data_IF_041896686524
#
_entry.id   IF_041896686524
#
_cell.length_a   1.000
_cell.length_b   1.000
_cell.length_c   1.000
_cell.angle_alpha   90.00
_cell.angle_beta   90.00
_cell.angle_gamma   90.00
#
_symmetry.space_group_name_H-M   'P 1'
#
loop_
_entity.id
_entity.type
_entity.pdbx_description
1 polymer ?
#
# COMPACT_ATOMS: atom_id res chain seq x y z
N UNK A 1 16.60 -15.31 -0.35
CA UNK A 1 16.79 -14.02 -0.91
C UNK A 1 17.56 -13.50 -2.18
N UNK A 2 16.95 -12.76 -3.15
CA UNK A 2 17.69 -12.82 -4.55
C UNK A 2 17.59 -11.00 -4.42
N UNK A 3 19.01 -10.68 -4.61
CA UNK A 3 19.13 -9.27 -5.46
C UNK A 3 20.59 -8.98 -6.53
N UNK A 4 20.76 -8.06 -5.76
CA UNK A 4 22.36 -7.77 -6.57
C UNK A 4 23.46 -7.58 -5.56
N UNK A 5 24.26 -8.66 -5.42
CA UNK A 5 25.29 -9.15 -4.60
C UNK A 5 26.15 -10.48 -4.61
N UNK A 6 27.51 -10.46 -4.97
CA UNK A 6 28.82 -11.18 -5.20
C UNK A 6 28.81 -11.92 -3.70
N UNK A 7 28.75 -11.57 -2.71
CA UNK A 7 29.08 -12.00 -1.13
C UNK A 7 28.35 -12.13 -0.36
N UNK A 8 27.90 -12.49 0.61
CA UNK A 8 27.06 -12.98 1.84
C UNK A 8 27.81 -13.22 3.28
N UNK A 9 27.69 -12.28 4.29
CA UNK A 9 28.25 -12.74 5.49
C UNK A 9 27.50 -12.81 6.65
N UNK A 10 27.67 -14.29 7.06
CA UNK A 10 26.86 -14.59 8.17
C UNK A 10 28.02 -14.97 9.49
N UNK A 11 27.53 -14.61 10.61
CA UNK A 11 28.43 -14.58 11.35
C UNK A 11 29.75 -13.95 11.37
N UNK A 12 31.25 -14.24 11.35
CA UNK A 12 32.29 -14.03 10.55
C UNK A 12 32.92 -14.27 9.54
N UNK A 13 32.02 -15.15 8.56
CA UNK A 13 32.16 -15.70 7.61
C UNK A 13 31.38 -15.46 6.66
N UNK A 14 32.36 -14.98 5.56
CA UNK A 14 32.25 -14.15 4.33
C UNK A 14 31.97 -15.55 3.13
N UNK A 15 30.62 -15.67 2.14
CA UNK A 15 30.44 -16.34 1.52
C UNK A 15 30.30 -15.83 0.15
N UNK A 16 31.06 -16.54 -1.08
CA UNK A 16 31.15 -16.03 -2.26
C UNK A 16 29.88 -16.40 -2.73
N UNK A 17 28.75 -15.85 -3.37
CA UNK A 17 27.59 -16.20 -4.07
C UNK A 17 26.92 -15.66 -5.45
N UNK A 18 26.00 -16.18 -5.91
CA UNK A 18 25.30 -15.33 -7.60
C UNK A 18 23.86 -14.77 -7.13
N UNK A 19 23.88 -13.60 -6.83
CA UNK A 19 22.66 -12.97 -6.55
C UNK A 19 21.18 -13.65 -5.90
N UNK A 20 21.91 -15.49 -5.25
CA UNK A 20 20.28 -15.66 -4.45
C UNK A 20 20.97 -16.44 -3.21
N UNK A 21 20.10 -16.60 -2.39
CA UNK A 21 20.46 -17.36 -1.28
C UNK A 21 19.26 -17.53 -0.17
N UNK A 22 19.76 -18.85 0.51
CA UNK A 22 18.55 -19.22 1.83
C UNK A 22 18.96 -19.18 2.82
N UNK A 23 18.52 -18.36 4.07
CA UNK A 23 18.61 -19.04 5.61
C UNK A 23 17.64 -19.38 5.43
N UNK A 24 18.50 -20.69 6.71
CA UNK A 24 17.30 -21.21 7.93
C UNK A 24 16.71 -19.88 8.64
N UNK A 25 15.11 -20.05 9.05
CA UNK A 25 14.69 -18.66 9.51
C UNK A 25 14.61 -19.27 11.04
N UNK A 26 15.02 -19.97 11.47
CA UNK A 26 14.60 -20.41 13.14
C UNK A 26 16.31 -20.23 13.86
N UNK A 27 17.30 -19.85 12.76
CA UNK A 27 18.53 -19.30 13.12
C UNK A 27 19.75 -18.33 12.55
N UNK A 28 18.59 -17.92 11.33
CA UNK A 28 19.40 -17.10 11.03
C UNK A 28 20.93 -17.45 9.98
N UNK A 29 21.24 -19.00 10.03
CA UNK A 29 22.30 -19.38 9.49
C UNK A 29 22.32 -19.47 7.80
N UNK A 30 22.82 -19.34 6.70
CA UNK A 30 23.64 -19.07 5.67
C UNK A 30 22.96 -21.23 4.89
N UNK A 31 22.28 -21.41 4.85
CA UNK A 31 21.92 -22.83 3.95
C UNK A 31 23.02 -22.87 2.60
N UNK A 32 24.09 -23.95 3.07
CA UNK A 32 24.94 -23.90 2.63
C UNK A 32 24.78 -24.51 0.76
N UNK A 33 23.56 -25.34 0.73
CA UNK A 33 23.11 -26.69 -0.48
C UNK A 33 22.32 -25.64 -1.45
N UNK A 34 21.53 -24.42 -1.06
CA UNK A 34 20.77 -23.21 -2.10
C UNK A 34 21.88 -22.55 -2.91
N UNK A 35 22.84 -22.84 -3.79
CA UNK A 35 24.10 -22.02 -4.15
C UNK A 35 23.40 -22.25 -6.18
N UNK A 36 22.44 -21.30 -6.56
CA UNK A 36 22.12 -21.42 -8.30
C UNK A 36 23.31 -19.94 -8.15
N UNK A 37 24.11 -20.53 -9.63
CA UNK A 37 24.52 -19.03 -10.22
C UNK A 37 23.94 -18.50 -11.40
N UNK A 38 23.35 -17.35 -10.83
CA UNK A 38 22.38 -16.24 -10.87
C UNK A 38 22.78 -15.29 -11.37
N UNK A 39 23.39 -15.05 -12.81
CA UNK A 39 24.26 -14.32 -13.64
C UNK A 39 24.21 -13.15 -13.71
N UNK A 40 23.00 -12.20 -12.96
CA UNK A 40 22.69 -10.76 -12.88
C UNK A 40 21.64 -11.05 -11.74
N UNK A 41 20.96 -9.77 -11.53
CA UNK A 41 20.37 -9.11 -10.19
C UNK A 41 18.58 -10.11 -10.72
N UNK A 42 18.71 -10.82 -9.29
CA UNK A 42 16.92 -11.43 -8.96
C UNK A 42 16.48 -10.33 -8.41
N UNK A 43 15.17 -9.91 -8.91
CA UNK A 43 14.26 -8.99 -8.68
C UNK A 43 13.16 -9.73 -7.72
N UNK A 44 12.47 -10.79 -8.32
CA UNK A 44 11.56 -11.86 -7.82
C UNK A 44 12.09 -12.58 -7.11
N UNK A 45 11.50 -13.40 -6.05
CA UNK A 45 11.52 -15.05 -5.56
C UNK A 45 9.91 -15.60 -5.20
N UNK A 46 10.20 -16.46 -5.45
CA UNK A 46 9.06 -17.18 -5.02
C UNK A 46 8.99 -18.40 -5.08
N UNK A 47 8.69 -19.03 -3.50
CA UNK A 47 8.86 -20.26 -3.20
C UNK A 47 7.55 -21.04 -3.16
N UNK A 48 7.28 -22.10 -4.29
CA UNK A 48 6.04 -22.61 -3.96
C UNK A 48 6.54 -24.32 -3.66
N UNK A 49 6.15 -25.18 -2.97
CA UNK A 49 6.31 -26.02 -2.38
C UNK A 49 8.04 -26.60 -2.62
N UNK A 50 8.20 -27.78 -3.64
CA UNK A 50 8.93 -28.21 -3.55
C UNK A 50 10.22 -27.15 -4.86
N UNK A 51 9.21 -26.24 -5.07
CA UNK A 51 10.20 -25.20 -6.05
C UNK A 51 10.31 -23.82 -5.84
N UNK A 52 11.50 -23.05 -6.25
CA UNK A 52 11.74 -21.82 -6.23
C UNK A 52 11.41 -20.87 -7.33
N UNK A 53 10.68 -20.15 -7.95
CA UNK A 53 10.69 -19.27 -9.12
C UNK A 53 11.63 -18.03 -9.30
N UNK A 54 12.40 -18.03 -9.93
CA UNK A 54 13.68 -16.80 -9.57
C UNK A 54 13.38 -15.70 -10.83
N UNK A 55 12.71 -14.53 -10.32
CA UNK A 55 12.58 -13.00 -11.73
C UNK A 55 13.67 -12.40 -11.61
N UNK A 56 14.21 -11.95 -12.41
CA UNK A 56 15.18 -10.74 -12.83
C UNK A 56 15.51 -10.36 -13.84
N UNK A 57 16.70 -9.68 -13.78
CA UNK A 57 17.37 -9.12 -14.72
C UNK A 57 18.49 -10.44 -15.88
N UNK A 58 18.38 -11.49 -15.12
CA UNK A 58 19.54 -12.54 -15.83
C UNK A 58 19.14 -12.98 -17.46
N UNK A 59 20.00 -13.31 -17.95
CA UNK A 59 19.73 -14.59 -18.77
C UNK A 59 20.43 -15.94 -18.98
N UNK A 60 21.56 -16.13 -17.82
CA UNK A 60 21.62 -17.29 -17.41
C UNK A 60 21.31 -17.85 -16.13
N UNK A 61 21.59 -19.16 -15.71
CA UNK A 61 21.26 -20.14 -14.41
C UNK A 61 21.93 -21.04 -14.70
N UNK A 62 22.70 -20.86 -13.86
CA UNK A 62 24.00 -22.22 -14.07
C UNK A 62 24.12 -22.23 -14.93
N UNK A 63 24.77 -21.92 -15.85
CA UNK A 63 25.41 -22.03 -17.25
C UNK A 63 24.68 -22.05 -18.03
N UNK A 64 23.19 -22.18 -17.98
CA UNK A 64 21.99 -22.80 -19.29
C UNK A 64 20.92 -21.34 -19.05
N UNK A 65 20.46 -20.84 -20.28
CA UNK A 65 19.75 -19.87 -20.95
C UNK A 65 18.81 -19.81 -19.92
N UNK A 66 18.53 -18.96 -19.58
CA UNK A 66 16.94 -18.41 -18.64
C UNK A 66 17.31 -16.69 -18.49
N UNK A 67 15.74 -16.53 -19.48
CA UNK A 67 15.72 -15.30 -19.88
C UNK A 67 14.66 -14.78 -18.94
N UNK A 68 14.98 -13.99 -18.11
CA UNK A 68 14.24 -13.02 -17.11
C UNK A 68 13.65 -14.10 -15.96
N UNK A 69 13.49 -15.47 -15.69
CA UNK A 69 12.68 -16.16 -15.19
C UNK A 69 13.44 -17.79 -15.29
N UNK A 70 13.32 -18.57 -14.25
CA UNK A 70 14.03 -19.72 -13.72
C UNK A 70 13.34 -20.21 -12.48
N UNK A 71 13.21 -21.33 -12.29
CA UNK A 71 12.99 -22.44 -11.91
C UNK A 71 14.32 -23.15 -10.91
N UNK A 72 14.18 -23.37 -9.86
CA UNK A 72 15.28 -24.02 -9.07
C UNK A 72 14.46 -24.95 -7.90
N UNK A 73 15.20 -25.76 -7.29
CA UNK A 73 14.55 -26.75 -6.22
C UNK A 73 14.88 -25.89 -4.97
N UNK A 74 14.57 -26.32 -3.86
CA UNK A 74 14.36 -25.67 -2.17
C UNK A 74 16.11 -26.12 -2.42
N UNK A 75 16.54 -27.01 -2.89
CA UNK A 75 18.47 -27.20 -2.70
C UNK A 75 18.84 -26.27 -3.87
N UNK A 76 18.41 -25.05 -4.35
CA UNK A 76 19.02 -24.75 -5.69
C UNK A 76 19.56 -25.32 -6.99
N UNK A 77 18.91 -26.53 -7.13
CA UNK A 77 19.16 -27.53 -8.45
C UNK A 77 17.94 -26.75 -9.45
N UNK A 78 18.70 -26.56 -10.40
CA UNK A 78 18.27 -25.86 -11.41
C UNK A 78 17.51 -26.55 -12.39
N UNK A 79 15.43 -26.89 -12.40
CA UNK A 79 14.95 -27.21 -12.98
C UNK A 79 14.48 -26.57 -14.44
N UNK A 80 14.22 -28.29 -15.40
CA UNK A 80 13.44 -27.92 -16.73
C UNK A 80 12.54 -26.65 -17.26
N UNK A 81 12.29 -25.18 -15.91
CA UNK A 81 11.26 -24.95 -16.57
C UNK A 81 11.94 -23.43 -17.54
N UNK A 82 11.16 -23.55 -18.32
CA UNK A 82 11.39 -22.17 -19.49
C UNK A 82 10.56 -21.55 -20.07
N UNK A 83 10.15 -19.91 -19.62
CA UNK A 83 9.53 -19.24 -20.68
C UNK A 83 10.90 -18.55 -21.20
N UNK A 84 10.52 -17.60 -21.85
CA UNK A 84 11.95 -16.77 -22.59
C UNK A 84 10.76 -15.47 -22.69
N UNK A 85 11.60 -14.27 -21.86
CA UNK A 85 10.98 -13.00 -21.35
C UNK A 85 11.62 -12.21 -21.45
N UNK A 86 11.56 -10.94 -22.12
CA UNK A 86 12.45 -9.83 -23.43
C UNK A 86 13.03 -8.99 -21.83
N UNK A 87 12.30 -8.56 -21.44
CA UNK A 87 13.00 -7.43 -20.39
C UNK A 87 12.48 -7.90 -18.76
N UNK A 88 12.52 -7.31 -18.10
CA UNK A 88 13.08 -7.94 -16.37
C UNK A 88 11.68 -8.30 -15.57
N UNK A 89 11.62 -9.26 -15.37
CA UNK A 89 10.80 -9.94 -14.07
C UNK A 89 10.64 -9.23 -12.84
N UNK A 90 9.95 -8.70 -12.20
CA UNK A 90 9.86 -7.46 -10.92
C UNK A 90 8.70 -8.57 -10.46
N UNK A 91 7.65 -8.94 -10.40
CA UNK A 91 7.06 -9.97 -9.39
C UNK A 91 6.73 -11.53 -10.09
N UNK A 92 6.84 -12.39 -8.97
CA UNK A 92 6.27 -13.79 -9.51
C UNK A 92 5.47 -13.92 -8.40
N UNK A 93 4.17 -14.65 -8.51
CA UNK A 93 3.51 -14.92 -7.40
C UNK A 93 2.63 -16.33 -8.26
N UNK A 94 3.06 -17.15 -7.47
CA UNK A 94 2.84 -18.81 -7.53
C UNK A 94 1.28 -18.97 -7.28
N UNK A 95 0.61 -19.83 -7.83
CA UNK A 95 -0.93 -20.36 -7.75
C UNK A 95 -1.01 -21.55 -7.56
N UNK A 96 -0.48 -22.71 -7.31
CA UNK A 96 -0.68 -24.00 -7.66
C UNK A 96 -1.19 -24.98 -7.96
N UNK A 97 -2.37 -24.71 -6.92
CA UNK A 97 -4.04 -24.80 -6.96
C UNK A 97 -3.98 -24.68 -8.46
N UNK A 98 -4.17 -23.71 -9.55
CA UNK A 98 -4.35 -23.33 -10.53
C UNK A 98 -3.19 -24.30 -11.58
N UNK A 99 -2.65 -24.59 -11.31
CA UNK A 99 -1.18 -24.82 -11.83
C UNK A 99 -0.42 -23.96 -12.31
N UNK A 100 -0.30 -23.08 -11.65
CA UNK A 100 0.19 -21.56 -12.75
C UNK A 100 1.05 -21.27 -11.65
N UNK A 101 1.49 -20.21 -12.59
CA UNK A 101 2.70 -19.15 -12.06
C UNK A 101 2.42 -17.71 -12.79
N UNK A 102 1.65 -16.25 -12.30
CA UNK A 102 1.36 -15.18 -12.39
C UNK A 102 3.04 -14.63 -12.54
N UNK A 103 3.65 -13.76 -13.48
CA UNK A 103 4.81 -13.15 -13.92
C UNK A 103 4.46 -11.41 -14.39
N UNK A 104 5.00 -10.96 -13.65
CA UNK A 104 4.39 -9.20 -13.51
C UNK A 104 5.91 -8.65 -13.87
N UNK A 105 6.30 -7.95 -14.95
CA UNK A 105 7.39 -6.90 -14.83
C UNK A 105 7.43 -5.95 -16.22
N UNK A 106 8.71 -5.38 -16.64
CA UNK A 106 8.61 -4.58 -17.75
C UNK A 106 8.36 -5.06 -19.28
N UNK A 107 8.12 -6.07 -19.59
CA UNK A 107 8.05 -6.73 -20.59
C UNK A 107 6.75 -6.71 -21.84
N UNK A 108 7.71 -7.34 -22.78
CA UNK A 108 6.45 -6.87 -23.96
C UNK A 108 6.31 -8.28 -24.92
N UNK A 109 7.11 -9.44 -24.65
CA UNK A 109 7.25 -10.35 -25.57
C UNK A 109 7.83 -11.15 -24.36
N UNK A 110 6.61 -12.32 -24.32
CA UNK A 110 6.63 -13.75 -23.49
C UNK A 110 6.57 -15.26 -24.64
N UNK A 111 7.91 -16.21 -24.61
CA UNK A 111 7.60 -17.19 -25.42
C UNK A 111 7.57 -16.76 -26.54
N UNK A 112 8.32 -15.54 -27.42
CA UNK A 112 8.28 -14.70 -29.06
C UNK A 112 6.86 -14.08 -29.31
N UNK A 113 5.95 -14.12 -28.35
CA UNK A 113 4.25 -13.84 -28.64
C UNK A 113 3.95 -12.41 -27.41
N UNK A 114 3.59 -11.46 -28.17
CA UNK A 114 2.91 -10.53 -27.83
C UNK A 114 2.39 -10.73 -26.33
N UNK A 115 2.73 -10.55 -25.12
CA UNK A 115 2.01 -10.87 -23.93
C UNK A 115 2.53 -9.11 -23.11
N UNK A 116 2.06 -8.19 -22.64
CA UNK A 116 2.87 -7.12 -22.14
C UNK A 116 2.65 -7.09 -20.32
N UNK A 117 3.86 -7.47 -19.91
CA UNK A 117 3.60 -6.71 -18.47
C UNK A 117 3.40 -7.40 -17.27
N UNK A 118 2.10 -8.51 -17.97
CA UNK A 118 1.57 -9.51 -16.88
C UNK A 118 0.77 -10.84 -17.84
N UNK A 119 1.41 -11.89 -17.53
CA UNK A 119 1.23 -13.28 -17.99
C UNK A 119 1.32 -14.39 -16.76
N UNK A 120 0.13 -15.68 -17.12
CA UNK A 120 0.18 -16.57 -16.37
C UNK A 120 1.13 -17.64 -17.64
N UNK A 121 1.97 -18.22 -16.72
CA UNK A 121 2.62 -19.64 -17.28
C UNK A 121 2.24 -20.92 -16.88
N UNK A 122 1.98 -22.11 -17.04
CA UNK A 122 2.12 -23.21 -16.49
C UNK A 122 3.20 -23.35 -15.79
N UNK A 123 3.26 -24.20 -14.37
CA UNK A 123 4.15 -23.94 -13.55
C UNK A 123 5.07 -25.09 -13.63
N UNK A 124 4.84 -25.78 -14.39
CA UNK A 124 5.90 -26.74 -14.89
C UNK A 124 7.24 -26.80 -15.96
N UNK A 125 6.09 -26.42 -17.31
CA UNK A 125 6.57 -26.21 -18.42
C UNK A 125 7.09 -24.43 -18.77
N UNK A 126 6.55 -24.06 -18.43
CA UNK A 126 7.10 -22.48 -18.67
C UNK A 126 6.28 -21.80 -19.92
N UNK A 127 5.32 -22.78 -20.01
CA UNK A 127 4.54 -22.49 -21.36
C UNK A 127 3.27 -21.26 -21.06
N UNK A 128 3.13 -20.61 -22.28
CA UNK A 128 1.94 -19.45 -21.90
C UNK A 128 0.54 -19.71 -21.69
N UNK A 129 0.31 -19.49 -20.66
CA UNK A 129 -1.61 -20.08 -20.43
C UNK A 129 -2.32 -18.97 -21.06
N UNK A 130 -1.76 -17.77 -20.55
CA UNK A 130 -2.56 -16.65 -20.96
C UNK A 130 -2.01 -15.04 -21.02
N UNK A 131 -2.38 -14.38 -21.59
CA UNK A 131 -2.32 -13.45 -21.79
C UNK A 131 -3.53 -12.28 -21.69
N UNK A 132 -2.45 -11.24 -20.50
CA UNK A 132 -3.67 -10.26 -20.58
C UNK A 132 -3.99 -8.79 -21.36
N UNK A 133 -4.38 -8.39 -21.96
CA UNK A 133 -4.98 -7.38 -22.88
C UNK A 133 -5.34 -6.28 -22.14
N UNK A 134 -5.93 -6.17 -20.96
CA UNK A 134 -6.58 -5.34 -20.65
C UNK A 134 -5.56 -4.67 -19.76
N UNK A 135 -4.22 -4.44 -19.27
CA UNK A 135 -3.34 -3.98 -18.96
C UNK A 135 -2.83 -2.81 -19.98
N UNK A 136 -2.90 -1.50 -20.13
CA UNK A 136 -2.09 -0.54 -20.69
C UNK A 136 -0.67 -0.84 -21.17
N UNK A 137 -0.43 -0.60 -22.80
CA UNK A 137 1.12 -0.21 -22.96
C UNK A 137 1.97 0.21 -22.20
N UNK A 138 1.90 1.04 -21.87
CA UNK A 138 2.57 1.91 -21.13
C UNK A 138 2.22 2.01 -19.82
N UNK A 139 1.98 0.87 -19.36
CA UNK A 139 2.24 0.31 -17.59
C UNK A 139 2.87 -1.17 -17.66
N UNK A 140 3.75 -0.95 -16.14
CA UNK A 140 4.50 -2.12 -15.90
C UNK A 140 3.78 -2.56 -14.39
N UNK A 141 4.00 -3.71 -14.50
CA UNK A 141 3.74 -4.70 -13.18
C UNK A 141 4.99 -4.46 -12.20
N UNK A 142 4.65 -3.55 -11.13
CA UNK A 142 5.99 -3.82 -10.06
C UNK A 142 5.79 -4.88 -9.17
N UNK A 143 5.25 -5.20 -8.66
CA UNK A 143 4.23 -6.15 -7.60
C UNK A 143 3.11 -7.19 -7.97
N UNK A 144 3.11 -8.20 -7.38
CA UNK A 144 2.06 -9.23 -7.44
C UNK A 144 1.98 -9.37 -5.82
N UNK A 145 0.82 -9.82 -5.14
CA UNK A 145 0.12 -10.67 -4.38
C UNK A 145 -1.27 -10.97 -4.44
N UNK A 146 -1.59 -12.18 -3.97
CA UNK A 146 -2.84 -12.67 -3.79
C UNK A 146 -3.91 -12.72 -2.53
N UNK A 147 -5.02 -13.37 -2.61
CA UNK A 147 -5.53 -14.14 -1.63
C UNK A 147 -5.62 -15.86 -2.36
N UNK A 148 -6.45 -16.43 -1.77
CA UNK A 148 -7.25 -17.90 -1.63
C UNK A 148 -8.09 -17.63 -3.53
N UNK A 149 -8.16 -16.89 -4.17
CA UNK A 149 -9.22 -17.12 -5.29
C UNK A 149 -9.30 -15.46 -6.34
N UNK A 150 -8.20 -14.31 -5.87
CA UNK A 150 -7.62 -12.93 -6.65
C UNK A 150 -6.61 -13.25 -6.54
N UNK A 151 -6.01 -12.36 -7.72
CA UNK A 151 -4.48 -12.24 -7.38
C UNK A 151 -4.74 -10.38 -7.61
N UNK A 152 -4.10 -9.71 -7.41
CA UNK A 152 -3.53 -8.18 -6.91
C UNK A 152 -2.19 -7.61 -7.68
N UNK A 153 -2.59 -6.63 -8.40
CA UNK A 153 -0.71 -6.59 -8.82
C UNK A 153 -1.11 -4.68 -8.41
N UNK A 154 0.21 -4.15 -8.54
CA UNK A 154 0.66 -2.88 -8.35
C UNK A 154 1.54 -2.32 -9.86
N UNK A 155 1.07 -1.39 -10.29
CA UNK A 155 1.51 -1.00 -11.78
C UNK A 155 1.93 0.25 -11.48
N UNK A 156 2.56 0.61 -12.52
CA UNK A 156 3.21 1.72 -13.05
C UNK A 156 3.79 1.77 -14.20
N UNK A 157 2.91 3.15 -14.71
CA UNK A 157 3.11 3.47 -16.28
C UNK A 157 3.46 5.09 -16.38
N UNK A 158 4.57 5.17 -17.89
CA UNK A 158 4.71 6.72 -18.13
C UNK A 158 3.18 7.20 -19.05
N UNK A 159 2.50 7.88 -18.67
CA UNK A 159 1.14 8.81 -18.83
C UNK A 159 0.05 7.55 -19.13
N UNK A 160 0.16 6.51 -18.41
CA UNK A 160 -0.27 5.85 -18.48
C UNK A 160 -0.94 4.94 -17.25
N UNK A 161 -1.83 3.79 -16.76
CA UNK A 161 -2.19 3.18 -15.24
C UNK A 161 -1.02 3.15 -14.50
N UNK A 162 -1.90 3.49 -13.62
CA UNK A 162 -0.27 3.84 -12.23
C UNK A 162 -1.03 3.42 -10.79
N UNK A 163 -2.40 2.73 -10.93
CA UNK A 163 -3.06 1.79 -9.65
C UNK A 163 -3.19 0.60 -9.10
N UNK A 164 -3.83 0.23 -8.75
CA UNK A 164 -4.17 -1.01 -8.59
C UNK A 164 -5.51 -2.21 -8.62
N UNK A 165 -4.69 -2.94 -9.80
CA UNK A 165 -5.89 -3.78 -10.77
C UNK A 165 -6.08 -5.46 -9.68
N UNK A 166 -7.23 -5.77 -9.12
CA UNK A 166 -7.87 -6.83 -8.91
C UNK A 166 -8.15 -8.06 -10.18
N UNK A 167 -7.40 -9.05 -10.47
CA UNK A 167 -8.35 -10.50 -11.01
C UNK A 167 -8.54 -11.29 -9.79
N UNK A 168 -9.51 -12.58 -11.01
CA UNK A 168 -9.92 -13.49 -10.65
C UNK A 168 -8.76 -14.52 -10.80
N UNK A 169 -8.47 -15.52 -9.82
CA UNK A 169 -6.71 -16.26 -10.27
C UNK A 169 -7.22 -16.91 -11.02
N UNK A 170 -8.59 -18.00 -10.67
CA UNK A 170 -8.76 -19.22 -12.02
C UNK A 170 -9.11 -18.78 -13.57
N UNK A 171 -9.45 -17.67 -13.74
CA UNK A 171 -9.75 -17.21 -15.19
C UNK A 171 -8.88 -15.83 -15.23
N UNK A 172 -8.01 -15.64 -14.70
CA UNK A 172 -7.78 -14.38 -15.47
C UNK A 172 -8.70 -12.86 -15.41
N UNK A 173 -9.84 -12.88 -15.11
CA UNK A 173 -10.75 -12.52 -15.52
C UNK A 173 -10.49 -10.85 -14.46
N UNK A 174 -10.50 -9.39 -15.54
CA UNK A 174 -10.22 -8.13 -14.10
C UNK A 174 -11.57 -8.26 -13.60
N UNK A 175 -11.44 -8.11 -12.38
CA UNK A 175 -12.57 -8.32 -11.24
C UNK A 175 -12.38 -6.36 -10.85
N UNK A 176 -11.57 -5.40 -11.09
CA UNK A 176 -11.62 -4.13 -10.76
C UNK A 176 -10.40 -3.55 -11.28
N UNK A 177 -10.18 -2.48 -11.44
CA UNK A 177 -9.20 -0.81 -11.68
C UNK A 177 -9.52 -0.08 -10.60
N UNK A 178 -8.68 0.44 -10.03
CA UNK A 178 -8.89 1.76 -9.49
C UNK A 178 -8.76 2.68 -10.76
N UNK A 179 -8.90 4.13 -10.19
CA UNK A 179 -8.26 5.33 -11.14
C UNK A 179 -7.42 6.02 -10.57
N UNK A 180 -6.20 5.18 -9.49
CA UNK A 180 -5.19 6.24 -8.77
C UNK A 180 -4.49 6.63 -9.85
N UNK A 181 -3.86 7.97 -9.51
CA UNK A 181 -2.54 8.16 -10.19
C UNK A 181 -1.20 8.47 -9.47
N UNK A 182 -0.23 8.38 -10.25
CA UNK A 182 0.72 7.92 -9.30
C UNK A 182 1.38 6.63 -9.16
N UNK A 183 2.46 5.98 -9.42
CA UNK A 183 2.94 5.34 -9.37
C UNK A 183 2.43 4.03 -7.79
N UNK A 184 2.34 2.82 -8.40
CA UNK A 184 2.06 1.97 -6.95
C UNK A 184 3.23 0.94 -7.49
N UNK A 185 3.75 0.50 -6.14
CA UNK A 185 4.98 -0.10 -6.20
C UNK A 185 5.00 -1.62 -5.17
N UNK A 186 4.34 -1.71 -4.91
CA UNK A 186 3.78 -2.73 -3.71
C UNK A 186 2.12 -2.89 -3.05
N UNK A 187 2.32 -4.32 -2.57
CA UNK A 187 0.66 -4.55 -2.56
C UNK A 187 0.61 -5.59 -1.82
N UNK A 188 -0.06 -5.57 -0.47
CA UNK A 188 -0.51 -6.82 -0.17
C UNK A 188 -2.03 -6.88 0.61
N UNK A 189 -2.57 -7.97 0.30
CA UNK A 189 -4.45 -8.36 1.18
C UNK A 189 -3.86 -8.65 2.16
N UNK A 190 -4.77 -8.34 2.84
CA UNK A 190 -4.97 -8.30 4.37
C UNK A 190 -6.37 -8.23 5.09
N UNK A 191 -6.98 -9.37 5.61
CA UNK A 191 -8.66 -9.27 6.41
C UNK A 191 -9.96 -8.05 5.08
N UNK A 192 -9.52 -8.82 4.21
CA UNK A 192 -10.09 -7.54 3.17
C UNK A 192 -10.10 -6.03 2.70
N UNK A 193 -8.92 -5.84 2.87
CA UNK A 193 -7.89 -4.49 2.31
C UNK A 193 -6.46 -5.00 1.56
N UNK A 194 -6.73 -3.89 0.87
CA UNK A 194 -5.67 -4.03 -0.15
C UNK A 194 -4.56 -2.81 0.72
N UNK A 195 -3.72 -3.23 1.35
CA UNK A 195 -2.14 -2.24 1.58
C UNK A 195 -1.36 -1.78 0.39
N UNK A 196 -1.32 -0.82 0.00
CA UNK A 196 -0.49 -0.55 -0.88
C UNK A 196 0.83 0.24 -0.34
N UNK A 197 1.85 0.44 -1.29
CA UNK A 197 3.16 1.39 -1.06
C UNK A 197 3.35 1.76 -2.64
N UNK A 198 2.44 3.00 -2.39
CA UNK A 198 2.74 4.48 -3.81
C UNK A 198 3.11 5.40 -3.83
N UNK A 199 2.89 6.29 -5.22
CA UNK A 199 3.14 7.45 -4.85
C UNK A 199 1.91 8.29 -5.56
N UNK A 200 0.77 8.11 -4.73
CA UNK A 200 -0.51 8.59 -5.35
C UNK A 200 -0.75 9.88 -5.29
N UNK A 201 -0.91 10.19 -6.21
CA UNK A 201 -1.13 12.26 -6.22
C UNK A 201 -2.61 12.59 -6.62
N UNK A 202 -3.73 11.58 -7.25
CA UNK A 202 -4.95 12.17 -7.54
C UNK A 202 -5.62 10.09 -7.38
N UNK A 203 -6.88 10.63 -7.09
CA UNK A 203 -7.60 9.37 -6.34
C UNK A 203 -9.25 9.68 -6.77
N UNK A 204 -9.27 10.39 -7.08
CA UNK A 204 -10.98 10.95 -6.93
C UNK A 204 -11.96 10.45 -7.80
N UNK A 205 -11.47 9.41 -9.07
CA UNK A 205 -12.87 8.23 -9.84
C UNK A 205 -12.70 7.56 -8.82
N UNK A 206 -12.09 7.31 -8.02
CA UNK A 206 -11.92 6.07 -7.05
C UNK A 206 -12.66 6.25 -5.94
N UNK A 207 -13.76 5.46 -5.16
CA UNK A 207 -14.43 6.09 -4.00
C UNK A 207 -13.65 5.77 -2.99
N UNK A 208 -14.38 7.02 -2.04
CA UNK A 208 -13.53 7.51 -1.37
C UNK A 208 -11.81 8.32 -1.09
N UNK A 209 -11.78 8.34 -2.83
CA UNK A 209 -10.69 8.35 -2.63
C UNK A 209 -10.21 10.46 -2.72
N UNK A 210 -8.78 11.05 -3.02
CA UNK A 210 -8.77 12.22 -2.59
C UNK A 210 -8.93 12.83 -4.14
N UNK A 211 -8.73 14.07 -4.31
CA UNK A 211 -8.68 14.30 -5.83
C UNK A 211 -7.08 15.07 -5.90
N UNK A 212 -7.28 15.07 -6.93
CA UNK A 212 -5.46 15.68 -7.29
C UNK A 212 -4.69 17.00 -6.23
N UNK A 213 -3.96 16.38 -5.60
CA UNK A 213 -2.97 17.12 -4.35
C UNK A 213 -1.69 17.73 -4.64
N UNK A 214 -1.01 18.74 -4.36
CA UNK A 214 0.43 18.40 -4.56
C UNK A 214 1.36 17.66 -3.36
N UNK A 215 0.80 16.75 -2.61
CA UNK A 215 1.59 16.12 -1.16
C UNK A 215 1.13 15.02 -2.08
N UNK A 216 2.20 13.98 -1.79
CA UNK A 216 1.82 11.88 -2.48
C UNK A 216 1.98 11.53 -1.05
N UNK A 217 0.54 10.30 -1.21
CA UNK A 217 0.15 9.59 -0.40
C UNK A 217 0.66 8.35 -0.94
N UNK A 218 1.86 8.05 0.58
CA UNK A 218 2.73 6.86 -0.09
C UNK A 218 2.02 5.84 0.38
N UNK A 219 1.41 5.66 1.30
CA UNK A 219 0.60 4.32 1.78
C UNK A 219 -0.97 4.66 2.03
N UNK A 220 -1.73 3.40 1.12
CA UNK A 220 -3.09 3.22 0.89
C UNK A 220 -3.82 2.04 1.16
N UNK A 221 -4.67 1.97 2.34
CA UNK A 221 -5.62 1.24 2.17
C UNK A 221 -6.84 1.04 1.34
N UNK A 222 -7.10 0.06 0.52
CA UNK A 222 -8.17 -0.20 -0.58
C UNK A 222 -9.25 -1.27 0.23
N UNK A 223 -10.17 -1.13 0.10
CA UNK A 223 -11.01 -1.99 0.31
C UNK A 223 -11.49 -3.01 -0.91
N UNK A 224 -11.25 -4.54 -0.12
CA UNK A 224 -11.33 -5.34 -2.06
C UNK A 224 -12.88 -5.43 -2.73
N UNK A 225 -13.67 -4.98 -1.20
CA UNK A 225 -14.83 -5.39 -1.80
C UNK A 225 -15.97 -4.94 -2.66
N UNK A 226 -15.43 -3.12 -2.32
CA UNK A 226 -16.48 -2.07 -3.35
C UNK A 226 -15.20 -1.18 -3.22
N UNK A 227 -13.78 -1.52 -3.29
CA UNK A 227 -12.36 -0.54 -4.28
C UNK A 227 -12.83 1.07 -3.42
N UNK A 228 -13.68 0.74 -2.32
CA UNK A 228 -13.50 2.30 -1.43
C UNK A 228 -11.86 2.46 -0.74
N UNK A 229 -11.26 3.59 -1.19
CA UNK A 229 -10.18 4.03 -0.19
C UNK A 229 -10.05 4.54 1.08
N UNK A 230 -9.86 3.63 1.92
CA UNK A 230 -10.14 3.26 3.74
C UNK A 230 -9.46 4.89 4.10
N UNK A 231 -10.23 5.47 5.37
CA UNK A 231 -9.31 6.37 6.32
C UNK A 231 -8.19 6.02 6.71
N UNK A 232 -7.01 5.53 5.74
CA UNK A 232 -5.90 5.27 7.00
C UNK A 232 -4.97 5.57 5.55
N UNK A 233 -4.00 6.62 6.37
CA UNK A 233 -3.26 7.60 5.99
C UNK A 233 -1.86 8.08 6.91
N UNK A 234 -1.53 6.90 6.94
CA UNK A 234 0.18 6.92 7.38
C UNK A 234 1.31 7.28 6.41
N UNK A 235 2.00 8.14 6.52
CA UNK A 235 3.05 9.06 5.57
C UNK A 235 4.37 8.41 5.68
N UNK A 236 4.63 8.08 5.28
CA UNK A 236 6.44 7.44 4.60
C UNK A 236 7.26 8.73 4.40
N UNK A 237 6.74 9.65 3.83
CA UNK A 237 6.92 10.88 2.80
C UNK A 237 8.08 9.89 1.41
N UNK A 238 8.62 11.13 0.39
CA UNK A 238 9.18 9.88 -0.87
C UNK A 238 10.33 9.32 -1.01
N UNK A 239 11.32 9.84 0.18
CA UNK A 239 12.75 9.42 0.06
C UNK A 239 13.30 10.39 -0.42
N UNK A 240 14.95 9.99 -0.42
CA UNK A 240 15.99 10.94 -0.88
C UNK A 240 16.03 10.50 -2.85
N UNK A 241 15.79 8.98 -3.10
CA UNK A 241 15.85 8.48 -4.30
C UNK A 241 15.08 9.19 -5.41
N UNK A 242 14.03 7.97 -5.86
CA UNK A 242 12.75 8.04 -7.04
C UNK A 242 11.58 8.61 -6.44
N UNK A 243 11.39 9.19 -5.05
CA UNK A 243 10.85 9.77 -4.55
C UNK A 243 9.42 9.27 -4.38
N UNK A 244 9.73 7.83 -4.10
CA UNK A 244 8.48 6.86 -4.30
C UNK A 244 8.05 6.76 -3.05
N UNK A 245 9.33 6.55 -1.95
CA UNK A 245 8.79 6.23 -0.37
C UNK A 245 8.66 4.70 -0.23
N UNK A 246 7.77 4.17 0.12
CA UNK A 246 7.84 2.47 -0.06
C UNK A 246 7.67 1.92 -1.19
N UNK A 247 8.69 0.53 -1.26
CA UNK A 247 8.79 -0.08 -2.46
C UNK A 247 8.54 -1.69 -1.94
N UNK A 248 8.17 -2.40 -0.78
CA UNK A 248 8.07 -3.49 -0.70
C UNK A 248 6.81 -3.52 0.47
N UNK A 249 5.64 -4.53 0.76
CA UNK A 249 5.09 -4.54 1.94
C UNK A 249 4.85 -5.84 2.08
N UNK A 250 4.59 -6.25 3.53
CA UNK A 250 4.35 -7.96 3.87
C UNK A 250 3.70 -7.67 5.39
N UNK A 251 2.68 -8.45 5.38
CA UNK A 251 2.03 -9.37 6.63
C UNK A 251 2.68 -10.04 7.56
N UNK A 252 3.08 -9.85 8.75
CA UNK A 252 3.62 -10.52 9.79
C UNK A 252 2.70 -10.88 10.80
N UNK A 253 1.52 -11.53 10.79
CA UNK A 253 0.24 -11.78 11.50
C UNK A 253 -0.45 -10.41 11.37
N UNK A 254 -0.62 -9.90 12.40
CA UNK A 254 -1.35 -8.78 12.63
C UNK A 254 -0.31 -7.29 11.73
N UNK A 255 0.88 -7.29 11.77
CA UNK A 255 1.88 -5.84 11.49
C UNK A 255 2.00 -6.20 10.32
N UNK A 256 1.70 -4.79 9.60
CA UNK A 256 2.44 -4.52 8.20
C UNK A 256 3.46 -3.85 8.57
N UNK A 257 4.49 -4.78 7.66
CA UNK A 257 6.10 -4.37 7.95
C UNK A 257 6.26 -3.33 6.28
N UNK A 258 6.72 -2.35 6.58
CA UNK A 258 6.96 -1.29 5.07
C UNK A 258 8.41 -0.91 4.51
N UNK A 259 8.69 -1.50 3.93
CA UNK A 259 10.21 -1.26 3.12
C UNK A 259 10.29 -0.25 2.35
N UNK A 260 11.35 0.69 1.99
CA UNK A 260 11.82 1.38 0.72
C UNK A 260 12.61 2.55 1.23
N UNK A 261 13.14 3.79 0.46
CA UNK A 261 13.81 4.44 0.36
C UNK A 261 13.30 6.09 1.23
N UNK A 262 12.09 5.53 2.05
CA UNK A 262 11.80 6.66 2.76
C UNK A 262 12.63 7.06 4.16
N UNK A 263 12.64 8.02 4.82
CA UNK A 263 13.20 8.79 5.21
C UNK A 263 12.24 9.30 6.85
N UNK A 264 11.18 9.69 6.87
CA UNK A 264 10.51 9.80 8.11
C UNK A 264 8.81 8.97 8.16
N UNK A 265 8.40 8.99 8.98
CA UNK A 265 6.97 8.25 9.54
C UNK A 265 6.25 8.90 9.96
N UNK A 266 4.95 9.72 9.55
CA UNK A 266 4.46 10.06 10.37
C UNK A 266 5.14 12.10 10.62
N UNK A 267 5.94 12.72 9.96
CA UNK A 267 6.75 13.85 10.01
C UNK A 267 7.68 13.41 11.41
N UNK A 268 8.07 11.69 11.43
CA UNK A 268 9.32 11.72 12.85
C UNK A 268 10.22 10.92 11.78
N UNK A 269 11.38 10.99 11.78
CA UNK A 269 12.85 10.59 11.89
C UNK A 269 12.02 8.97 11.52
N UNK A 270 12.54 7.99 10.81
CA UNK A 270 12.44 6.30 10.47
C UNK A 270 12.82 6.06 9.12
N UNK A 271 13.94 5.48 8.88
CA UNK A 271 14.68 5.34 7.37
C UNK A 271 14.19 4.39 7.11
N UNK A 272 13.82 3.56 5.65
CA UNK A 272 13.75 2.93 5.31
C UNK A 272 13.25 1.32 5.83
N UNK A 273 12.45 1.32 6.67
CA UNK A 273 11.69 0.19 7.44
C UNK A 273 10.77 0.91 8.36
N UNK A 274 10.14 0.33 8.55
CA UNK A 274 8.49 0.83 9.75
C UNK A 274 7.95 -0.46 9.89
N UNK A 275 6.83 -0.03 10.58
CA UNK A 275 5.38 -1.02 11.02
C UNK A 275 4.32 -0.87 11.66
N UNK A 276 3.16 -1.03 10.96
CA UNK A 276 2.16 -0.33 11.47
C UNK A 276 1.26 -1.97 11.89
N UNK A 277 1.30 -1.92 13.12
CA UNK A 277 0.20 -3.20 14.13
C UNK A 277 -1.23 -2.21 14.15
N UNK A 278 -1.73 -3.72 13.85
CA UNK A 278 -3.36 -3.75 14.04
C UNK A 278 -3.74 -3.10 15.58
N UNK A 279 -2.35 -2.60 16.08
CA UNK A 279 -3.31 -2.08 17.79
C UNK A 279 -4.43 -1.36 17.44
N UNK A 280 -4.77 -0.95 18.49
CA UNK A 280 -5.87 0.17 19.20
C UNK A 280 -5.40 1.25 18.57
N UNK A 281 -6.82 1.92 18.34
CA UNK A 281 -6.13 3.63 17.72
C UNK A 281 -5.38 4.23 18.60
N UNK A 282 -4.51 5.23 19.33
CA UNK A 282 -4.34 5.40 20.23
C UNK A 282 -3.64 7.37 19.89
N UNK A 283 -4.10 7.82 18.60
CA UNK A 283 -3.84 8.81 17.89
C UNK A 283 -4.81 9.72 17.96
N UNK A 284 -4.97 10.99 19.16
CA UNK A 284 -6.61 12.01 18.95
C UNK A 284 -6.79 12.75 17.34
N UNK A 285 -7.86 13.05 17.01
CA UNK A 285 -8.02 13.43 15.93
C UNK A 285 -7.45 15.24 16.00
N UNK A 286 -7.54 15.88 15.24
CA UNK A 286 -7.09 16.92 15.12
C UNK A 286 -8.00 17.93 15.89
N UNK A 287 -7.48 18.88 17.05
CA UNK A 287 -7.98 20.33 17.61
C UNK A 287 -8.65 20.88 16.79
N UNK A 288 -9.89 21.22 16.09
CA UNK A 288 -10.29 22.29 15.09
C UNK A 288 -10.56 23.45 15.51
N UNK A 289 -10.09 24.51 15.21
CA UNK A 289 -10.30 25.89 15.51
C UNK A 289 -11.24 26.01 16.22
N UNK A 290 -12.07 26.79 16.56
CA UNK A 290 -13.73 26.70 17.17
C UNK A 290 -13.91 28.36 17.04
N UNK A 291 -14.96 28.78 16.85
CA UNK A 291 -15.27 30.28 17.08
C UNK A 291 -17.01 30.15 17.13
N UNK A 292 -17.46 31.48 17.73
CA UNK A 292 -19.25 31.57 17.93
C UNK A 292 -19.51 32.90 17.65
N UNK A 293 -20.02 33.36 17.58
CA UNK A 293 -21.01 34.63 16.91
C UNK A 293 -22.26 34.69 17.05
N UNK A 294 -23.07 35.94 17.40
CA UNK A 294 -24.35 36.67 17.54
C UNK A 294 -24.80 37.39 16.15
N UNK A 295 -25.62 37.31 15.58
CA UNK A 295 -26.01 38.37 14.77
C UNK A 295 -27.21 38.58 14.87
N UNK A 296 -28.28 37.64 15.63
CA UNK A 296 -29.92 37.68 15.55
C UNK A 296 -30.18 37.79 17.26
N UNK A 297 -31.57 38.64 17.79
CA UNK A 297 -31.64 38.36 18.92
C UNK A 297 -32.00 36.70 19.92
N UNK A 298 -31.21 36.67 20.47
CA UNK A 298 -31.17 35.02 21.64
C UNK A 298 -30.71 33.83 20.36
N UNK A 299 -29.55 34.49 19.29
CA UNK A 299 -29.35 33.50 18.16
C UNK A 299 -27.65 33.35 18.68
N UNK A 300 -26.83 32.25 18.83
CA UNK A 300 -25.53 32.06 18.69
C UNK A 300 -25.24 31.04 17.37
N UNK A 301 -24.48 31.10 17.07
CA UNK A 301 -23.90 30.44 15.61
C UNK A 301 -22.58 30.07 16.02
N UNK A 302 -22.11 29.03 16.26
CA UNK A 302 -20.62 28.16 16.37
C UNK A 302 -20.82 27.86 15.26
N UNK A 303 -19.07 27.90 15.01
CA UNK A 303 -18.47 27.30 13.65
C UNK A 303 -17.15 27.02 14.08
N UNK A 304 -16.94 26.07 13.15
CA UNK A 304 -15.42 25.50 12.87
C UNK A 304 -14.90 24.83 11.26
N UNK A 305 -13.99 24.49 11.35
CA UNK A 305 -13.91 23.55 10.35
C UNK A 305 -13.39 22.51 10.62
N UNK A 306 -14.25 21.39 9.82
CA UNK A 306 -14.15 19.95 10.80
C UNK A 306 -12.84 19.20 10.82
N UNK A 307 -11.86 18.46 12.14
CA UNK A 307 -11.17 18.08 12.05
C UNK A 307 -10.70 16.92 10.92
N UNK A 308 -9.63 16.09 11.01
CA UNK A 308 -9.16 14.86 10.32
C UNK A 308 -8.17 14.34 11.22
N UNK A 309 -8.23 13.20 11.42
CA UNK A 309 -7.82 11.77 11.63
C UNK A 309 -7.46 11.08 10.42
N UNK A 310 -6.26 10.35 11.05
CA UNK A 310 -5.10 9.93 9.77
C UNK A 310 -5.83 8.21 9.83
N UNK A 311 -6.55 7.74 10.61
CA UNK A 311 -6.95 6.56 10.59
C UNK A 311 -8.60 6.26 10.93
N UNK A 312 -9.04 7.62 11.29
CA UNK A 312 -10.39 7.78 10.95
C UNK A 312 -10.98 8.51 10.11
N UNK A 313 -12.31 7.89 9.35
CA UNK A 313 -13.08 8.28 8.13
C UNK A 313 -13.97 9.40 9.49
N UNK A 314 -14.61 9.12 10.57
CA UNK A 314 -16.16 9.30 10.65
C UNK A 314 -15.56 10.27 12.30
N UNK A 315 -15.85 11.39 12.29
CA UNK A 315 -15.46 12.24 13.39
C UNK A 315 -17.08 12.42 14.31
N UNK A 316 -16.52 12.68 15.86
CA UNK A 316 -17.94 13.12 16.39
C UNK A 316 -17.34 14.35 16.95
N UNK A 317 -18.13 15.55 16.75
CA UNK A 317 -17.96 16.88 17.61
C UNK A 317 -18.95 17.02 18.84
N UNK A 318 -18.14 17.24 20.07
CA UNK A 318 -19.06 17.31 21.21
C UNK A 318 -18.94 18.60 21.54
N UNK A 319 -20.09 19.23 21.84
CA UNK A 319 -19.78 20.91 22.15
C UNK A 319 -20.62 20.97 23.07
N UNK A 320 -19.98 21.77 24.34
CA UNK A 320 -20.24 21.86 25.49
C UNK A 320 -20.56 23.33 25.64
N UNK A 321 -21.53 23.48 26.21
CA UNK A 321 -21.92 24.77 27.06
C UNK A 321 -22.07 25.28 28.70
N UNK A 322 -21.26 26.14 28.93
CA UNK A 322 -21.17 26.29 30.76
C UNK A 322 -20.43 25.74 31.38
N UNK A 323 -19.32 24.66 30.23
CA UNK A 323 -18.86 23.55 30.80
C UNK A 323 -19.40 22.40 31.31
N UNK A 324 -21.02 21.91 31.18
CA UNK A 324 -21.67 20.78 30.58
C UNK A 324 -21.64 20.50 28.99
N UNK A 325 -21.59 19.12 29.02
CA UNK A 325 -21.91 18.58 27.59
C UNK A 325 -23.68 19.35 27.18
N UNK A 326 -23.50 19.88 25.91
CA UNK A 326 -24.76 20.21 25.30
C UNK A 326 -25.22 19.73 24.40
N UNK A 327 -24.70 19.17 23.21
CA UNK A 327 -24.65 18.29 22.43
C UNK A 327 -23.28 17.74 21.33
N UNK A 328 -23.56 16.78 20.82
CA UNK A 328 -22.80 16.24 19.55
C UNK A 328 -23.50 16.19 17.96
N UNK A 329 -22.59 16.02 17.06
CA UNK A 329 -22.84 15.48 16.00
C UNK A 329 -21.84 14.89 15.27
N UNK A 330 -22.01 13.99 14.21
CA UNK A 330 -20.87 13.14 13.82
C UNK A 330 -21.01 13.63 12.18
N UNK A 331 -19.63 13.61 11.74
CA UNK A 331 -19.42 13.59 9.90
C UNK A 331 -18.34 13.15 9.72
N UNK A 332 -18.29 12.50 8.34
CA UNK A 332 -17.08 12.06 7.93
C UNK A 332 -16.62 13.45 7.55
N UNK A 333 -15.02 12.83 8.04
CA UNK A 333 -13.85 13.98 7.22
C UNK A 333 -12.84 13.52 7.17
N UNK A 334 -12.25 13.42 6.06
CA UNK A 334 -11.12 13.23 5.32
C UNK A 334 -9.93 14.75 5.28
N UNK A 335 -8.41 14.22 5.46
CA UNK A 335 -7.59 15.50 5.28
C UNK A 335 -7.72 16.55 3.89
N UNK A 336 -8.41 15.93 3.35
CA UNK A 336 -8.93 16.96 1.66
C UNK A 336 -9.99 16.89 1.27
N UNK A 337 -11.23 16.65 2.32
CA UNK A 337 -12.15 16.48 2.08
C UNK A 337 -12.77 17.09 3.91
N UNK A 338 -12.64 18.11 4.24
CA UNK A 338 -13.42 18.93 5.58
C UNK A 338 -14.50 19.34 6.03
N UNK A 339 -15.58 19.22 5.82
CA UNK A 339 -16.59 19.93 5.92
C UNK A 339 -16.85 21.19 6.42
N UNK A 340 -17.57 22.25 6.09
CA UNK A 340 -17.40 23.57 7.33
C UNK A 340 -18.76 23.00 7.83
N UNK A 341 -18.50 23.28 9.31
CA UNK A 341 -19.20 23.16 10.52
C UNK A 341 -20.17 23.95 11.09
N UNK A 342 -21.32 24.08 11.58
CA UNK A 342 -21.97 24.95 12.14
C UNK A 342 -22.82 24.37 13.20
N UNK A 343 -23.38 25.08 13.92
CA UNK A 343 -24.32 24.76 15.37
C UNK A 343 -25.16 25.97 15.68
N UNK A 344 -26.22 26.04 15.37
CA UNK A 344 -27.09 27.03 16.48
C UNK A 344 -27.54 27.28 17.61
N UNK A 345 -27.28 27.86 18.87
CA UNK A 345 -28.03 27.78 20.09
C UNK A 345 -28.37 28.88 20.16
N UNK A 346 -30.04 28.56 20.73
CA UNK A 346 -31.16 29.42 21.00
C UNK A 346 -31.04 29.82 22.79
N UNK A 347 -30.66 31.11 22.83
CA UNK A 347 -30.36 31.27 24.63
C UNK A 347 -31.39 32.64 24.63
N UNK A 348 -31.47 33.08 25.90
CA UNK A 348 -31.68 34.50 26.48
C UNK A 348 -31.09 35.82 25.88
N UNK A 349 -31.62 36.58 24.64
CA UNK A 349 -31.25 38.01 24.43
C UNK A 349 -30.34 38.62 25.27
N UNK A 350 -29.09 39.03 25.11
CA UNK A 350 -28.37 39.81 25.92
C UNK A 350 -26.93 38.32 27.34
N UNK A 351 -27.60 37.57 27.46
CA UNK A 351 -26.66 36.63 28.00
C UNK A 351 -25.34 36.04 27.62
N UNK A 352 -24.68 36.00 28.31
CA UNK A 352 -23.30 35.26 27.69
C UNK A 352 -22.85 33.94 28.25
N UNK A 353 -22.68 33.18 27.50
CA UNK A 353 -22.46 31.54 27.63
C UNK A 353 -21.07 31.30 26.90
N UNK A 354 -20.46 30.52 27.55
CA UNK A 354 -19.36 29.85 27.29
C UNK A 354 -19.45 28.67 26.64
N UNK A 355 -18.68 28.21 25.40
CA UNK A 355 -18.74 27.19 24.49
C UNK A 355 -16.87 26.51 24.43
N UNK A 356 -16.93 25.21 24.45
CA UNK A 356 -16.31 24.35 24.50
C UNK A 356 -16.13 23.45 23.23
N UNK A 357 -15.53 23.02 22.22
CA UNK A 357 -15.44 21.83 21.39
C UNK A 357 -14.41 20.84 21.72
N UNK A 358 -14.97 19.17 21.76
CA UNK A 358 -13.97 18.30 22.07
C UNK A 358 -14.30 17.21 20.38
N UNK A 359 -13.67 16.25 20.20
CA UNK A 359 -13.45 15.96 18.77
C UNK A 359 -13.18 14.50 19.61
N UNK A 360 -14.07 13.57 18.89
CA UNK A 360 -13.26 11.54 19.58
C UNK A 360 -13.76 11.31 17.78
N UNK A 361 -12.70 9.84 17.58
CA UNK A 361 -13.18 8.47 16.75
C UNK A 361 -14.00 8.01 17.23
N UNK A 362 -14.01 7.48 18.06
CA UNK A 362 -14.73 6.57 19.06
C UNK A 362 -13.63 6.32 20.39
N UNK A 363 -12.37 6.04 20.30
CA UNK A 363 -11.22 5.55 21.46
C UNK A 363 -10.34 6.75 21.98
N UNK A 364 -9.99 7.63 21.41
CA UNK A 364 -9.44 9.15 21.74
C UNK A 364 -10.37 10.14 21.66
N UNK A 365 -9.77 11.33 22.23
CA UNK A 365 -10.44 12.68 22.58
C UNK A 365 -8.85 13.49 21.96
N UNK A 366 -9.58 14.66 21.36
CA UNK A 366 -8.52 15.98 20.64
C UNK A 366 -8.06 16.84 21.39
N UNK A 367 -9.02 17.03 23.03
CA UNK A 367 -8.97 17.80 24.24
C UNK A 367 -9.74 18.97 23.84
N UNK A 368 -9.87 19.47 24.67
CA UNK A 368 -11.66 20.80 24.51
C UNK A 368 -10.99 22.18 23.77
N UNK A 369 -11.06 22.33 22.95
CA UNK A 369 -10.86 23.97 22.43
C UNK A 369 -11.77 25.18 22.80
N UNK A 370 -11.58 25.89 23.45
CA UNK A 370 -11.83 27.18 24.36
C UNK A 370 -11.32 27.39 25.39
N UNK A 371 -12.53 28.48 26.52
CA UNK A 371 -13.37 28.71 25.84
C UNK A 371 -13.95 29.56 25.18
N UNK A 372 -15.31 29.74 23.87
CA UNK A 372 -15.15 30.61 22.98
C UNK A 372 -16.72 31.25 23.85
N UNK A 373 -16.25 32.60 24.25
CA UNK A 373 -17.61 33.51 25.00
C UNK A 373 -18.03 33.82 24.21
N UNK A 374 -19.57 33.95 23.95
CA UNK A 374 -20.21 34.81 23.20
C UNK A 374 -21.77 35.46 23.89
N UNK A 375 -21.77 36.90 23.88
CA UNK A 375 -23.28 37.50 24.16
C UNK A 375 -24.17 36.95 23.46
N UNK A 376 -25.06 36.72 23.55
CA UNK A 376 -26.40 36.40 22.37
C UNK A 376 -26.97 38.32 22.10
N UNK A 377 -27.52 38.61 20.78
CA UNK A 377 -27.83 40.16 20.75
C UNK A 377 -29.18 40.19 21.11
#
# INVERSE_FOLDING_TARGET
>A
VGGSFGTVTSGERETGVSNAVAFDTADCSLRADFRPGVAATVRAIEPSGDTVYLGGDFGEVDGETRDRIAAVTTSGTLLPFRASIDEPVRAIEAAPEFGKVLVGGDFFTVNRRRSHALVSLDATSGATQQNFSWLESSSVVKDLARDGQNFYLAAEGTGGFDGRIAGVLATGQRKWTDTCLGATQAVVPYEGVLYSGSHAHDCGGTPGGFPEINARQHLLGQSLSDRTILPWFPDTNGGIGEKVGPRVLVMAGDILWVGGEFTAVNDKPQQALTRMPASPDTVAPQVPAFSGTSTSSGRITLSWKAAWDRDDGTLTYRVYRDGAYYTSLTRDSRFWDRPDMTWTDTVEPGSTHRYALEVTDGENLSGRNGPVYVTAR
#
